data_IF_155177020768
#
_entry.id   IF_155177020768
#
_cell.length_a   1.000
_cell.length_b   1.000
_cell.length_c   1.000
_cell.angle_alpha   90.00
_cell.angle_beta   90.00
_cell.angle_gamma   90.00
#
_symmetry.space_group_name_H-M   'P 1'
#
loop_
_entity.id
_entity.type
_entity.pdbx_description
1 polymer ?
#
# COMPACT_ATOMS: atom_id res chain seq x y z
N UNK A 1 -10.33 25.53 2.68
CA UNK A 1 -10.97 24.97 0.77
C UNK A 1 -12.01 24.87 1.12
N UNK A 2 -13.06 25.51 0.34
CA UNK A 2 -14.43 25.59 -0.15
C UNK A 2 -14.63 23.97 -1.53
N UNK A 3 -15.24 23.55 -1.24
CA UNK A 3 -15.69 22.17 -2.27
C UNK A 3 -14.97 22.33 -3.60
N UNK A 4 -15.90 23.68 -4.17
CA UNK A 4 -15.57 24.49 -5.40
C UNK A 4 -14.22 24.69 -5.69
N UNK A 5 -13.05 24.36 -4.99
CA UNK A 5 -11.64 24.33 -4.76
C UNK A 5 -10.83 22.99 -4.92
N UNK A 6 -12.00 21.91 -5.26
CA UNK A 6 -11.74 20.52 -5.48
C UNK A 6 -11.42 20.72 -6.70
N UNK A 7 -9.98 19.95 -7.54
CA UNK A 7 -9.97 20.29 -9.14
C UNK A 7 -10.86 18.89 -9.67
N UNK A 8 -10.96 19.27 -10.88
CA UNK A 8 -11.85 18.19 -11.60
C UNK A 8 -11.00 16.66 -11.36
N UNK A 9 -12.08 15.68 -10.99
CA UNK A 9 -11.30 14.18 -11.03
C UNK A 9 -10.24 14.10 -9.44
N UNK A 10 -10.94 15.52 -8.82
CA UNK A 10 -10.62 14.58 -7.56
C UNK A 10 -11.52 14.52 -6.15
N UNK A 11 -11.70 14.03 -5.10
CA UNK A 11 -12.09 14.10 -4.03
C UNK A 11 -11.16 14.02 -2.59
N UNK A 12 -12.22 14.88 -1.95
CA UNK A 12 -11.32 15.48 -0.11
C UNK A 12 -11.39 13.71 0.29
N UNK A 13 -10.84 13.57 1.12
CA UNK A 13 -10.75 12.27 2.37
C UNK A 13 -11.08 12.96 3.75
N UNK A 14 -11.97 12.85 4.21
CA UNK A 14 -12.16 13.57 5.40
C UNK A 14 -12.24 15.26 5.09
N UNK A 15 -12.13 15.33 6.13
CA UNK A 15 -12.24 16.41 6.63
C UNK A 15 -10.79 17.65 6.08
N UNK A 16 -10.12 16.78 6.05
CA UNK A 16 -8.49 17.53 6.07
C UNK A 16 -8.42 18.56 4.32
N UNK A 17 -8.04 19.67 4.36
CA UNK A 17 -8.54 20.59 3.29
C UNK A 17 -7.28 20.05 2.01
N UNK A 18 -6.15 19.64 2.77
CA UNK A 18 -5.02 18.92 1.61
C UNK A 18 -5.01 17.58 0.89
N UNK A 19 -5.76 16.92 1.55
CA UNK A 19 -6.07 15.64 1.05
C UNK A 19 -7.15 15.12 0.03
N UNK A 20 -6.82 15.51 -1.04
CA UNK A 20 -7.53 15.40 -2.21
C UNK A 20 -6.56 14.29 -2.91
N UNK A 21 -7.72 13.30 -3.69
CA UNK A 21 -7.19 12.19 -3.95
C UNK A 21 -7.90 11.54 -5.19
N UNK A 22 -7.43 11.49 -6.38
CA UNK A 22 -8.04 10.68 -7.60
C UNK A 22 -9.26 10.27 -7.45
N UNK A 23 -10.25 10.55 -8.05
CA UNK A 23 -11.59 9.23 -8.06
C UNK A 23 -10.89 8.28 -8.78
N UNK A 24 -10.30 8.38 -10.02
CA UNK A 24 -9.59 7.41 -10.68
C UNK A 24 -8.81 6.37 -9.78
N UNK A 25 -8.00 6.78 -8.82
CA UNK A 25 -7.49 6.24 -7.76
C UNK A 25 -8.48 5.30 -7.32
N UNK A 26 -9.41 5.81 -6.37
CA UNK A 26 -10.52 5.36 -6.23
C UNK A 26 -11.68 3.92 -6.57
N UNK A 27 -11.70 4.28 -7.99
CA UNK A 27 -12.32 3.29 -8.59
C UNK A 27 -11.45 2.50 -9.11
N UNK A 28 -10.06 2.53 -8.87
CA UNK A 28 -9.33 1.41 -8.99
C UNK A 28 -9.15 0.70 -7.79
N UNK A 29 -8.96 1.12 -6.33
CA UNK A 29 -9.59 0.33 -5.06
C UNK A 29 -10.56 -0.32 -4.84
N UNK A 30 -11.64 0.19 -5.30
CA UNK A 30 -12.95 -0.64 -5.38
C UNK A 30 -13.11 -1.86 -6.43
N UNK A 31 -12.35 -1.39 -6.87
CA UNK A 31 -12.08 -2.56 -8.27
C UNK A 31 -11.13 -3.89 -7.28
N UNK A 32 -10.50 -3.43 -6.78
CA UNK A 32 -9.40 -4.25 -6.39
C UNK A 32 -9.91 -4.91 -5.03
N UNK A 33 -11.17 -4.17 -4.53
CA UNK A 33 -11.61 -5.05 -2.92
C UNK A 33 -12.80 -5.65 -3.68
N UNK A 34 -13.90 -5.44 -4.86
CA UNK A 34 -14.92 -6.42 -5.45
C UNK A 34 -13.81 -7.94 -5.38
N UNK A 35 -12.54 -7.52 -6.20
CA UNK A 35 -12.16 -8.69 -6.64
C UNK A 35 -11.38 -9.53 -5.22
N UNK A 36 -11.08 -8.70 -3.94
CA UNK A 36 -10.89 -9.48 -2.39
C UNK A 36 -12.29 -9.78 -2.06
N UNK A 37 -13.08 -9.30 -2.00
CA UNK A 37 -14.70 -9.91 -1.40
C UNK A 37 -15.02 -11.03 -2.19
N UNK A 38 -14.26 -11.57 -3.78
CA UNK A 38 -14.69 -12.71 -4.40
C UNK A 38 -13.71 -13.45 -3.60
N UNK A 39 -12.68 -13.67 -3.41
CA UNK A 39 -11.66 -14.17 -2.73
C UNK A 39 -12.18 -14.51 -1.15
N UNK A 40 -12.76 -13.74 -0.18
CA UNK A 40 -13.13 -13.81 1.34
C UNK A 40 -14.42 -15.38 1.47
N UNK A 41 -13.16 -16.03 1.94
CA UNK A 41 -14.65 -17.36 2.19
C UNK A 41 -15.34 -16.64 3.16
N UNK A 42 -15.22 -15.76 3.95
CA UNK A 42 -16.54 -15.72 4.86
C UNK A 42 -17.74 -14.80 4.06
N UNK A 43 -17.49 -14.22 3.33
CA UNK A 43 -18.39 -13.43 1.66
C UNK A 43 -19.24 -14.73 1.49
N UNK A 44 -18.25 -16.14 1.45
CA UNK A 44 -19.09 -17.09 0.68
C UNK A 44 -20.08 -18.16 1.86
N UNK A 45 -20.28 -17.35 3.04
CA UNK A 45 -20.20 -18.66 4.80
C UNK A 45 -19.30 -19.85 4.45
N UNK A 46 -18.18 -19.75 4.47
CA UNK A 46 -17.15 -20.89 3.82
C UNK A 46 -15.85 -20.73 5.03
N UNK A 47 -15.30 -21.57 5.34
CA UNK A 47 -14.19 -21.62 6.30
C UNK A 47 -12.90 -22.39 5.29
N UNK A 48 -12.21 -21.67 5.06
CA UNK A 48 -10.68 -22.03 3.98
C UNK A 48 -9.93 -21.67 5.19
N UNK A 49 -8.78 -22.19 5.58
CA UNK A 49 -7.53 -22.04 6.54
C UNK A 49 -7.21 -20.91 6.52
N UNK A 50 -6.76 -20.41 7.58
CA UNK A 50 -7.04 -18.93 8.15
C UNK A 50 -5.93 -18.10 7.59
N UNK A 51 -4.80 -18.89 7.05
CA UNK A 51 -3.93 -17.81 5.91
C UNK A 51 -4.57 -17.74 4.22
N UNK A 52 -5.46 -18.49 3.86
CA UNK A 52 -6.23 -18.04 2.31
C UNK A 52 -6.60 -17.15 1.86
N UNK A 53 -7.17 -16.24 3.23
CA UNK A 53 -7.55 -14.68 2.35
C UNK A 53 -6.29 -14.09 2.08
N UNK A 54 -5.54 -13.81 3.64
CA UNK A 54 -4.38 -13.62 3.16
C UNK A 54 -3.61 -13.71 1.61
N UNK A 55 -3.21 -14.82 1.68
CA UNK A 55 -2.83 -15.14 0.27
C UNK A 55 -3.39 -14.86 -0.83
N UNK A 56 -4.79 -14.92 -1.11
CA UNK A 56 -5.48 -13.97 -2.12
C UNK A 56 -5.40 -13.17 -2.19
N UNK A 57 -5.07 -11.98 -0.93
CA UNK A 57 -4.67 -10.21 -1.05
C UNK A 57 -3.49 -10.53 -1.45
N UNK A 58 -2.12 -11.41 -1.19
CA UNK A 58 -1.10 -11.02 -1.52
C UNK A 58 -0.90 -11.17 -2.77
N UNK A 59 -1.65 -11.94 -3.84
CA UNK A 59 -2.02 -12.46 -5.15
C UNK A 59 -2.34 -10.60 -5.71
N UNK A 60 -3.22 -10.64 -5.33
CA UNK A 60 -3.92 -9.31 -5.68
C UNK A 60 -2.48 -8.09 -5.71
N UNK A 61 -2.09 -7.88 -4.62
CA UNK A 61 -0.73 -6.97 -4.54
C UNK A 61 -0.20 -7.00 -5.79
N UNK A 62 0.24 -8.02 -5.59
CA UNK A 62 1.20 -8.80 -6.56
C UNK A 62 1.25 -8.82 -8.15
N UNK A 63 0.32 -8.89 -7.99
CA UNK A 63 -0.48 -8.39 -10.00
C UNK A 63 -0.57 -6.83 -9.43
N UNK A 64 -0.68 -6.55 -8.91
CA UNK A 64 -0.61 -4.80 -9.73
C UNK A 64 0.84 -3.91 -9.41
N UNK A 65 1.46 -4.51 -8.34
CA UNK A 65 3.13 -4.22 -8.50
C UNK A 65 3.74 -5.08 -9.77
N UNK A 66 3.78 -5.65 -10.24
CA UNK A 66 4.19 -6.33 -11.45
C UNK A 66 3.78 -5.89 -12.99
N UNK A 67 2.16 -5.62 -12.92
CA UNK A 67 1.67 -4.60 -13.96
C UNK A 67 2.27 -3.33 -14.04
N UNK A 68 2.78 -2.40 -12.54
CA UNK A 68 3.39 -1.14 -12.52
C UNK A 68 4.61 -1.65 -12.51
N UNK A 69 5.38 -2.35 -12.46
CA UNK A 69 6.84 -2.67 -12.34
C UNK A 69 7.35 -2.23 -13.90
N UNK A 70 6.83 -2.43 -15.06
CA UNK A 70 7.20 -1.87 -16.03
C UNK A 70 7.26 -0.37 -16.41
N UNK A 71 5.62 0.04 -15.87
CA UNK A 71 5.87 1.66 -16.13
C UNK A 71 6.82 2.42 -15.31
N UNK A 72 6.93 1.54 -13.92
CA UNK A 72 8.61 2.35 -12.98
C UNK A 72 9.31 2.66 -13.85
N UNK A 73 9.94 1.18 -14.33
CA UNK A 73 11.18 1.38 -15.26
C UNK A 73 11.47 1.87 -16.29
N UNK A 74 10.52 2.23 -17.11
CA UNK A 74 10.24 2.94 -18.35
C UNK A 74 9.86 4.38 -18.44
N UNK A 75 9.67 5.02 -16.88
CA UNK A 75 9.15 6.60 -16.76
C UNK A 75 10.86 7.09 -17.08
N UNK A 76 10.39 8.04 -18.47
CA UNK A 76 11.96 8.63 -19.07
C UNK A 76 11.25 10.40 -19.55
N UNK A 77 9.83 10.81 -19.15
CA UNK A 77 8.89 11.74 -19.70
C UNK A 77 8.18 12.14 -18.19
N UNK A 78 7.43 13.15 -18.32
CA UNK A 78 6.50 14.01 -17.75
C UNK A 78 5.85 12.63 -16.83
N UNK A 79 5.36 13.36 -15.77
CA UNK A 79 4.56 12.59 -15.09
C UNK A 79 2.90 12.30 -16.23
N UNK A 80 2.46 10.89 -16.16
CA UNK A 80 1.46 10.38 -16.56
C UNK A 80 0.30 10.25 -15.44
N UNK A 81 -0.74 11.43 -15.47
CA UNK A 81 -1.47 11.34 -14.97
C UNK A 81 -2.08 9.65 -14.83
N UNK A 82 -2.70 9.09 -15.48
CA UNK A 82 -2.75 7.65 -15.14
C UNK A 82 -2.31 6.46 -14.52
N UNK A 83 -0.75 6.78 -15.11
CA UNK A 83 0.62 6.10 -14.00
C UNK A 83 0.31 6.51 -12.63
N UNK A 84 0.27 7.80 -12.51
CA UNK A 84 0.07 8.03 -11.17
C UNK A 84 -0.72 7.79 -10.26
N UNK A 85 -1.98 7.87 -10.97
CA UNK A 85 -3.20 7.50 -9.98
C UNK A 85 -3.54 5.73 -10.37
N UNK A 86 -2.51 5.01 -10.85
CA UNK A 86 -2.39 3.46 -10.22
C UNK A 86 -1.39 3.51 -9.49
N UNK A 87 -0.56 3.82 -9.05
CA UNK A 87 0.29 4.39 -7.90
C UNK A 87 -0.38 4.90 -6.47
N UNK A 88 -1.15 5.77 -7.20
CA UNK A 88 -2.10 6.25 -5.94
C UNK A 88 -2.84 5.49 -5.45
N UNK A 89 -3.66 5.15 -6.41
CA UNK A 89 -4.51 3.46 -5.56
C UNK A 89 -3.66 2.41 -5.26
N UNK A 90 -2.44 1.92 -5.55
CA UNK A 90 -1.70 0.98 -5.00
C UNK A 90 -1.43 1.46 -3.33
N UNK A 91 -1.02 2.73 -3.17
CA UNK A 91 -0.72 3.54 -1.95
C UNK A 91 -2.05 3.48 -1.24
N UNK A 92 -3.09 3.55 -1.67
CA UNK A 92 -4.65 3.55 -1.03
C UNK A 92 -5.00 2.21 -0.55
N UNK A 93 -4.86 1.38 -1.60
CA UNK A 93 -5.22 0.09 -0.98
C UNK A 93 -4.66 -0.57 0.08
N UNK A 94 -3.00 -0.56 0.30
CA UNK A 94 -2.14 -1.22 0.98
C UNK A 94 -2.24 -0.11 2.27
N UNK A 95 -3.25 1.25 2.18
CA UNK A 95 -2.99 2.04 3.74
C UNK A 95 -4.14 1.42 3.89
N UNK A 96 -5.68 0.99 2.84
CA UNK A 96 -7.10 1.09 3.84
C UNK A 96 -7.54 -0.68 3.42
N UNK A 97 -6.85 -1.34 3.13
CA UNK A 97 -7.99 -2.60 2.48
C UNK A 97 -7.91 -3.41 3.72
N UNK A 98 -9.22 -4.42 3.81
CA UNK A 98 -8.87 -5.41 5.00
C UNK A 98 -8.05 -6.07 4.16
N UNK A 99 -8.16 -6.37 2.70
CA UNK A 99 -6.91 -7.02 2.24
C UNK A 99 -5.39 -7.05 2.76
N UNK A 100 -4.86 -6.05 2.15
CA UNK A 100 -3.73 -5.15 2.79
C UNK A 100 -3.71 -5.63 3.95
N UNK A 101 -4.67 -5.67 5.31
CA UNK A 101 -4.57 -5.63 6.81
C UNK A 101 -4.32 -6.92 6.49
N UNK A 102 -4.69 -8.09 6.13
CA UNK A 102 -4.56 -9.42 6.18
C UNK A 102 -3.32 -10.11 5.56
N UNK A 103 -2.89 -9.68 4.42
CA UNK A 103 -1.76 -10.39 3.89
C UNK A 103 -0.37 -10.63 4.47
N UNK A 104 -0.10 -9.55 5.72
CA UNK A 104 0.87 -10.18 6.49
C UNK A 104 1.19 -11.27 7.38
N UNK A 105 -0.13 -11.88 7.13
CA UNK A 105 -0.68 -12.84 8.53
C UNK A 105 -0.34 -13.99 8.03
N UNK A 106 -0.14 -14.13 6.59
CA UNK A 106 -0.01 -15.37 6.26
C UNK A 106 1.77 -16.13 6.59
N UNK A 107 1.68 -17.36 6.35
CA UNK A 107 2.74 -18.07 6.84
C UNK A 107 3.72 -18.50 6.16
N UNK A 108 4.09 -17.31 5.22
CA UNK A 108 5.10 -16.89 4.02
C UNK A 108 5.91 -15.67 4.25
N UNK A 109 6.70 -15.93 5.11
CA UNK A 109 7.50 -14.25 5.11
C UNK A 109 8.24 -13.77 4.36
N UNK A 110 8.91 -14.86 3.34
CA UNK A 110 9.43 -14.74 2.24
C UNK A 110 8.33 -13.90 1.16
N UNK A 111 7.43 -14.43 1.18
CA UNK A 111 6.59 -13.76 0.34
C UNK A 111 6.10 -12.59 0.34
N UNK A 112 6.09 -11.86 1.82
CA UNK A 112 5.24 -10.94 2.80
C UNK A 112 6.78 -9.91 2.15
N UNK A 113 8.15 -10.32 2.89
CA UNK A 113 9.17 -9.63 2.28
C UNK A 113 9.41 -9.36 0.75
N UNK A 114 9.07 -9.96 -0.07
CA UNK A 114 9.24 -10.20 -1.64
C UNK A 114 8.06 -8.37 -1.98
N UNK A 115 6.90 -8.86 -1.33
CA UNK A 115 6.24 -7.55 -1.51
C UNK A 115 6.22 -6.22 -0.81
N UNK A 116 7.17 -6.48 0.24
CA UNK A 116 7.30 -4.96 1.06
C UNK A 116 9.03 -4.23 -0.08
N UNK A 117 9.58 -5.11 0.38
CA UNK A 117 10.68 -4.81 -0.87
C UNK A 117 10.26 -4.32 -1.86
N UNK A 118 9.13 -5.40 -2.81
CA UNK A 118 8.69 -4.85 -4.31
C UNK A 118 7.94 -3.24 -4.24
N UNK A 119 7.47 -3.12 -3.26
CA UNK A 119 6.79 -1.71 -2.98
C UNK A 119 7.53 -0.77 -3.05
N UNK A 120 8.31 -0.57 -2.05
CA UNK A 120 9.11 0.51 -1.50
C UNK A 120 10.22 0.16 -2.88
N UNK A 121 11.01 -0.63 -3.77
CA UNK A 121 11.39 -0.59 -4.55
C UNK A 121 10.49 0.23 -6.17
N UNK A 122 9.44 -0.25 -6.34
CA UNK A 122 9.06 0.01 -7.12
C UNK A 122 8.35 1.90 -7.04
N UNK A 123 8.07 2.21 -5.53
CA UNK A 123 7.86 3.77 -5.23
C UNK A 123 9.43 4.36 -5.79
N UNK A 124 10.09 4.28 -5.22
CA UNK A 124 11.69 4.96 -4.64
C UNK A 124 11.92 5.18 -6.33
N UNK A 125 11.73 3.78 -7.17
CA UNK A 125 12.51 4.11 -8.80
C UNK A 125 11.40 4.58 -9.30
N UNK A 126 10.45 4.50 -9.71
CA UNK A 126 9.16 5.54 -9.83
C UNK A 126 9.29 7.08 -9.76
N UNK A 127 9.49 7.53 -8.52
CA UNK A 127 9.87 8.90 -8.29
C UNK A 127 11.13 9.29 -8.54
N UNK A 128 12.28 8.89 -8.35
CA UNK A 128 13.76 9.17 -8.94
C UNK A 128 13.52 9.41 -10.15
N UNK A 129 13.19 8.49 -10.95
CA UNK A 129 12.67 8.62 -12.56
C UNK A 129 11.95 9.82 -12.88
N UNK A 130 10.80 10.13 -12.15
CA UNK A 130 10.33 11.60 -12.61
C UNK A 130 11.27 12.43 -12.31
N UNK A 131 11.92 12.14 -11.01
CA UNK A 131 13.08 13.47 -10.70
C UNK A 131 13.65 13.59 -11.98
N UNK A 132 14.51 13.01 -12.22
CA UNK A 132 15.18 12.58 -13.24
C UNK A 132 15.11 13.20 -14.51
N UNK A 133 13.73 12.99 -15.22
CA UNK A 133 12.98 12.71 -16.41
C UNK A 133 12.90 14.25 -16.71
N UNK A 134 12.19 15.09 -15.83
CA UNK A 134 12.17 16.36 -16.17
C UNK A 134 12.46 17.56 -15.06
N UNK A 135 13.94 17.27 -14.06
CA UNK A 135 14.06 18.61 -13.78
C UNK A 135 14.10 20.15 -13.85
N UNK A 136 13.23 20.84 -13.24
CA UNK A 136 12.43 20.24 -12.07
C UNK A 136 10.90 20.46 -12.23
N UNK A 137 10.51 20.76 -13.11
CA UNK A 137 9.15 20.43 -13.76
C UNK A 137 8.17 18.98 -13.31
N UNK A 138 8.57 17.85 -12.99
CA UNK A 138 7.90 17.17 -12.90
C UNK A 138 7.67 16.77 -11.55
N UNK A 139 8.42 17.05 -10.78
CA UNK A 139 7.49 17.11 -8.91
C UNK A 139 7.91 18.50 -8.53
N UNK A 140 7.92 19.60 -9.19
CA UNK A 140 7.43 21.08 -8.56
C UNK A 140 6.07 21.02 -8.43
N UNK A 141 5.41 22.10 -7.07
CA UNK A 141 4.50 22.05 -7.01
C UNK A 141 3.46 23.02 -7.44
N UNK A 142 4.40 24.00 -8.87
CA UNK A 142 3.53 24.34 -9.71
C UNK A 142 3.03 24.08 -10.89
N UNK A 143 3.23 22.28 -10.57
CA UNK A 143 3.17 21.49 -11.74
C UNK A 143 1.52 21.08 -11.78
N UNK A 144 0.52 21.43 -13.05
CA UNK A 144 -0.71 21.21 -12.50
C UNK A 144 -0.92 19.56 -12.28
N UNK A 145 0.15 18.68 -12.47
CA UNK A 145 -0.33 17.21 -12.05
C UNK A 145 0.32 17.10 -10.72
N UNK A 146 1.09 17.47 -10.04
CA UNK A 146 1.76 17.19 -8.96
C UNK A 146 1.08 18.27 -7.83
N UNK A 147 0.38 19.88 -8.12
CA UNK A 147 -0.46 20.07 -7.41
C UNK A 147 -1.44 19.23 -7.09
N UNK A 148 -1.70 18.21 -7.06
CA UNK A 148 -3.05 17.60 -7.35
C UNK A 148 -2.51 16.08 -6.03
N UNK A 149 -1.70 16.45 -4.65
CA UNK A 149 -1.45 15.74 -3.83
C UNK A 149 -0.37 14.30 -3.77
N UNK A 150 0.85 14.98 -4.77
CA UNK A 150 1.99 13.88 -5.02
C UNK A 150 2.33 13.68 -3.44
N UNK A 151 2.79 14.97 -2.79
CA UNK A 151 3.26 14.88 -1.54
C UNK A 151 2.69 13.77 -0.63
N UNK A 152 1.60 14.18 -0.62
CA UNK A 152 0.73 12.95 0.17
C UNK A 152 0.51 11.97 0.22
N UNK A 153 0.70 10.94 -1.53
CA UNK A 153 0.39 9.56 -1.75
C UNK A 153 1.83 9.37 -1.10
N UNK A 154 2.97 9.86 -1.61
CA UNK A 154 4.20 9.41 -1.12
C UNK A 154 4.49 9.53 0.34
N UNK A 155 4.21 10.62 0.96
CA UNK A 155 4.05 9.94 2.21
C UNK A 155 3.08 9.43 2.89
N UNK A 156 1.93 8.78 2.46
CA UNK A 156 1.12 7.43 2.57
C UNK A 156 1.66 6.74 2.18
N UNK A 157 2.78 6.21 1.15
CA UNK A 157 3.33 4.65 0.61
C UNK A 157 4.56 5.33 1.72
N UNK A 158 5.34 6.19 2.08
CA UNK A 158 6.52 5.75 3.05
C UNK A 158 5.87 5.36 4.73
N UNK A 159 4.50 5.96 5.06
CA UNK A 159 3.87 5.27 6.46
C UNK A 159 3.56 3.86 5.66
N UNK A 160 2.79 3.30 5.24
CA UNK A 160 2.47 1.75 4.61
C UNK A 160 3.42 1.06 4.77
N UNK A 161 5.05 1.30 4.59
CA UNK A 161 6.07 0.77 5.09
C UNK A 161 6.36 0.61 6.15
N UNK A 162 6.59 1.81 6.80
CA UNK A 162 6.66 2.00 8.37
C UNK A 162 5.87 1.25 9.38
N UNK A 163 4.31 0.92 8.86
CA UNK A 163 3.98 -0.15 9.43
C UNK A 163 3.64 -1.39 9.97
N UNK A 164 5.15 -1.86 9.04
CA UNK A 164 5.74 -3.22 8.92
C UNK A 164 7.32 -3.07 9.22
N UNK A 165 7.49 -2.20 10.38
CA UNK A 165 8.94 -2.25 10.91
C UNK A 165 8.54 -3.07 12.13
N UNK A 166 10.02 -3.87 12.53
CA UNK A 166 10.03 -4.86 13.42
C UNK A 166 9.89 -6.35 12.01
N UNK A 167 9.93 -6.61 11.23
CA UNK A 167 9.98 -7.70 10.27
C UNK A 167 11.21 -7.35 9.46
N UNK A 168 12.08 -8.08 9.93
CA UNK A 168 13.49 -8.35 9.96
C UNK A 168 14.32 -8.49 8.14
N UNK A 169 13.31 -7.60 7.32
CA UNK A 169 13.35 -7.48 6.21
C UNK A 169 15.02 -6.91 5.45
N UNK A 170 15.28 -7.79 4.22
CA UNK A 170 16.69 -6.89 4.07
C UNK A 170 16.87 -5.53 3.65
N UNK A 171 15.63 -4.67 3.49
CA UNK A 171 15.56 -3.11 3.22
C UNK A 171 14.92 -2.42 4.63
N UNK A 172 15.28 -1.40 5.17
CA UNK A 172 14.91 -0.87 6.40
C UNK A 172 13.84 0.12 5.67
N UNK A 173 12.83 0.26 6.01
CA UNK A 173 11.18 0.65 5.99
C UNK A 173 11.79 2.42 5.86
N UNK A 174 12.68 2.74 7.42
CA UNK A 174 12.98 3.87 7.65
C UNK A 174 14.29 4.91 6.76
N UNK A 175 15.20 3.68 6.14
CA UNK A 175 15.53 4.13 5.15
C UNK A 175 14.90 5.02 3.49
N UNK A 176 14.07 4.29 3.54
CA UNK A 176 13.14 4.34 1.97
C UNK A 176 11.89 5.62 2.86
N UNK A 177 11.54 6.04 4.18
CA UNK A 177 11.01 7.46 4.20
C UNK A 177 11.79 8.39 3.97
N UNK A 178 13.10 8.27 4.69
CA UNK A 178 13.98 9.19 5.00
C UNK A 178 14.45 9.64 3.52
N UNK A 179 14.70 8.57 2.20
CA UNK A 179 14.66 9.07 1.00
C UNK A 179 13.53 9.18 0.20
N UNK A 180 12.35 9.02 0.46
CA UNK A 180 11.00 9.69 -0.09
C UNK A 180 10.96 11.20 -0.32
N UNK A 181 10.96 11.31 1.67
CA UNK A 181 10.96 12.60 1.89
C UNK A 181 12.00 13.65 1.60
N UNK A 182 13.33 13.46 1.14
CA UNK A 182 14.63 13.89 1.19
C UNK A 182 13.91 14.46 -0.48
N UNK A 183 13.61 13.17 -1.01
CA UNK A 183 13.13 13.56 -2.71
C UNK A 183 12.14 14.92 -2.78
N UNK A 184 11.11 15.34 -1.76
CA UNK A 184 9.91 15.97 -1.82
C UNK A 184 10.95 17.34 -1.63
N UNK A 185 11.60 17.74 -0.39
CA UNK A 185 12.26 18.57 -0.04
C UNK A 185 13.12 19.31 -1.34
N UNK A 186 13.68 18.55 -2.39
CA UNK A 186 14.66 19.07 -3.20
C UNK A 186 14.02 19.42 -4.31
N UNK A 187 12.58 18.76 -4.52
CA UNK A 187 11.66 19.35 -5.71
C UNK A 187 10.69 20.59 -4.80
N UNK A 188 11.11 21.18 -3.66
CA UNK A 188 10.19 22.28 -3.16
C UNK A 188 8.52 22.16 -2.65
N UNK A 189 8.40 20.39 -2.29
CA UNK A 189 7.54 20.09 -1.51
C UNK A 189 7.90 20.02 0.10
N UNK A 190 6.77 19.72 0.52
CA UNK A 190 6.79 19.06 2.57
C UNK A 190 7.18 17.95 2.43
N UNK A 191 8.58 17.38 3.02
CA UNK A 191 9.48 16.16 3.40
C UNK A 191 9.17 16.33 4.96
N UNK A 192 8.27 16.61 5.83
CA UNK A 192 8.32 16.37 6.90
C UNK A 192 7.58 14.66 6.78
N UNK A 193 7.76 13.53 7.69
CA UNK A 193 7.41 12.72 7.72
C UNK A 193 5.20 12.64 8.29
N UNK A 194 4.76 11.76 8.09
CA UNK A 194 3.29 11.58 8.52
C UNK A 194 3.21 10.86 9.71
N UNK A 195 2.25 11.35 10.56
CA UNK A 195 2.22 10.66 12.15
C UNK A 195 1.07 9.31 11.78
N UNK A 196 0.18 9.46 10.44
CA UNK A 196 -1.00 8.81 9.76
C UNK A 196 -0.79 8.09 9.16
N UNK A 197 -1.51 7.27 8.60
CA UNK A 197 -1.88 7.18 7.28
C UNK A 197 -2.81 7.26 6.47
N UNK A 198 -3.66 8.37 7.02
CA UNK A 198 -4.69 9.12 6.51
C UNK A 198 -5.12 10.11 7.58
N UNK A 199 -5.59 11.26 7.37
CA UNK A 199 -6.08 12.03 8.36
C UNK A 199 -5.06 12.62 9.08
N UNK A 200 -4.22 13.60 8.90
CA UNK A 200 -3.60 14.54 9.28
C UNK A 200 -2.41 15.38 8.65
N UNK A 201 -2.17 16.46 8.99
CA UNK A 201 -1.11 17.53 8.95
C UNK A 201 0.16 16.53 10.50
N UNK A 202 1.66 17.21 10.20
CA UNK A 202 2.06 16.67 11.33
C UNK A 202 1.82 17.49 12.31
N UNK A 203 2.33 16.94 13.53
CA UNK A 203 2.75 17.45 14.86
C UNK A 203 2.19 18.77 15.97
N UNK A 204 0.73 19.06 15.03
CA UNK A 204 -0.01 20.53 15.67
C UNK A 204 -1.30 19.94 15.97
N UNK A 205 -2.33 18.93 16.01
CA UNK A 205 -3.67 18.91 15.94
C UNK A 205 -3.73 17.93 16.67
N UNK A 206 -3.33 17.32 17.22
CA UNK A 206 -3.38 15.88 18.45
C UNK A 206 -3.89 16.58 19.80
N UNK A 207 -3.79 17.82 20.11
CA UNK A 207 -4.61 18.48 21.36
C UNK A 207 -5.79 18.80 22.14
N UNK A 208 -6.87 17.80 21.07
CA UNK A 208 -8.26 17.69 21.44
C UNK A 208 -8.88 16.62 20.93
N UNK A 209 -8.37 15.52 21.32
CA UNK A 209 -9.03 14.14 21.85
C UNK A 209 -9.21 13.33 22.99
N UNK A 210 -9.39 14.27 23.79
CA UNK A 210 -9.78 13.84 25.22
C UNK A 210 -11.30 13.21 24.93
N UNK A 211 -11.64 11.83 24.73
CA UNK A 211 -12.39 11.36 25.38
C UNK A 211 -12.70 10.14 24.16
N UNK A 212 -11.97 8.61 24.89
CA UNK A 212 -12.59 7.47 24.92
C UNK A 212 -11.90 6.63 25.99
N UNK A 213 -12.57 6.02 26.75
CA UNK A 213 -11.53 5.56 28.15
C UNK A 213 -11.11 4.20 27.83
N UNK A 214 -10.04 3.91 28.53
CA UNK A 214 -9.55 2.23 28.44
C UNK A 214 -7.70 2.15 26.84
N UNK A 215 -7.50 3.65 27.07
CA UNK A 215 -6.26 2.76 26.33
C UNK A 215 -4.78 2.92 27.25
N UNK A 216 -4.58 1.71 27.77
CA UNK A 216 -3.16 1.24 28.49
C UNK A 216 -2.02 2.34 28.15
N UNK A 217 -1.98 3.06 29.50
CA UNK A 217 -0.43 4.27 29.19
C UNK A 217 0.52 3.70 28.33
N UNK A 218 0.78 3.67 27.06
CA UNK A 218 1.76 3.33 25.85
C UNK A 218 2.76 4.57 26.66
N UNK A 219 3.63 4.32 27.51
CA UNK A 219 4.93 5.25 27.66
C UNK A 219 5.61 5.36 26.54
N UNK A 220 5.32 6.86 26.46
CA UNK A 220 6.19 7.62 25.28
C UNK A 220 7.05 7.36 25.07
N UNK A 221 7.53 6.50 23.84
CA UNK A 221 8.98 6.27 23.33
C UNK A 221 9.44 7.57 23.15
N UNK A 222 10.64 8.27 23.66
CA UNK A 222 11.16 8.93 23.57
C UNK A 222 11.69 8.88 21.50
N UNK A 223 10.52 9.84 21.43
CA UNK A 223 10.69 10.22 19.43
C UNK A 223 12.23 10.10 18.92
N UNK A 224 12.84 9.06 18.81
CA UNK A 224 14.21 8.96 18.30
C UNK A 224 14.37 10.13 17.10
N UNK A 225 14.65 11.50 17.65
CA UNK A 225 14.68 12.79 16.43
C UNK A 225 14.91 12.35 14.90
N UNK A 226 14.13 12.39 14.18
CA UNK A 226 13.77 11.62 12.82
C UNK A 226 15.08 12.51 12.26
N UNK A 227 15.77 11.93 11.73
CA UNK A 227 17.42 12.36 11.02
C UNK A 227 17.04 12.58 10.06
N UNK A 228 16.84 13.76 8.85
CA UNK A 228 16.85 13.98 7.76
C UNK A 228 17.49 13.26 6.77
N UNK A 229 17.42 12.51 5.43
CA UNK A 229 18.40 12.12 4.81
C UNK A 229 18.93 13.35 4.07
N UNK A 230 20.71 13.02 3.80
CA UNK A 230 21.77 13.70 2.85
C UNK A 230 21.45 12.86 1.33
N UNK A 231 22.26 13.55 0.64
CA UNK A 231 21.83 13.21 -0.97
C UNK A 231 23.11 12.42 -0.91
N UNK A 232 23.42 11.95 -0.29
CA UNK A 232 24.06 10.68 0.05
C UNK A 232 23.49 9.32 0.16
N UNK A 233 23.14 9.79 1.04
CA UNK A 233 22.02 8.36 1.61
C UNK A 233 20.79 8.20 0.72
N UNK A 234 20.11 8.87 0.28
CA UNK A 234 19.21 8.81 -1.21
C UNK A 234 19.90 8.06 -1.85
N UNK A 235 21.24 8.40 -2.38
CA UNK A 235 22.39 6.85 -3.46
C UNK A 235 22.37 5.89 -3.13
N UNK A 236 22.81 5.80 -1.65
CA UNK A 236 23.01 4.91 -0.85
C UNK A 236 21.90 3.94 -0.88
N UNK A 237 20.44 4.31 -0.43
CA UNK A 237 19.03 3.97 -0.37
C UNK A 237 18.73 2.98 -1.90
N UNK A 238 19.22 4.35 -2.73
CA UNK A 238 18.43 3.62 -4.10
C UNK A 238 19.37 2.27 -4.90
N UNK A 239 20.39 2.10 -4.16
CA UNK A 239 21.17 1.11 -4.73
C UNK A 239 20.82 -0.35 -3.92
N UNK A 240 20.24 -0.09 -2.46
CA UNK A 240 19.70 -1.61 -1.76
C UNK A 240 18.25 -1.51 -2.30
N UNK A 241 17.22 -0.65 -2.51
CA UNK A 241 15.97 -0.64 -3.29
C UNK A 241 15.89 -0.55 -4.68
N UNK A 242 16.54 -2.12 -5.33
CA UNK A 242 16.70 -2.40 -7.05
C UNK A 242 15.06 -2.84 -7.61
N UNK A 243 14.78 -2.05 -7.65
CA UNK A 243 13.89 -2.22 -8.65
C UNK A 243 13.73 -3.89 -9.59
N UNK A 244 14.42 -4.16 -9.97
CA UNK A 244 14.71 -5.46 -11.05
C UNK A 244 14.77 -6.49 -10.19
N UNK A 245 15.55 -6.51 -9.28
CA UNK A 245 15.89 -7.72 -8.25
C UNK A 245 14.90 -7.88 -7.48
N UNK A 246 13.81 -6.67 -7.20
CA UNK A 246 12.56 -6.75 -6.08
C UNK A 246 11.66 -7.61 -6.61
N UNK A 247 11.31 -7.45 -8.20
CA UNK A 247 9.90 -7.76 -8.96
C UNK A 247 10.47 -9.30 -9.34
N UNK A 248 11.99 -9.50 -9.18
CA UNK A 248 12.14 -10.81 -9.39
C UNK A 248 11.76 -12.19 -8.84
N UNK A 249 12.04 -10.91 -7.46
CA UNK A 249 11.74 -11.95 -6.39
C UNK A 249 10.28 -12.13 -6.68
N UNK A 250 9.51 -11.52 -6.47
CA UNK A 250 7.89 -10.64 -6.31
C UNK A 250 7.41 -12.16 -7.60
N UNK A 251 7.92 -12.53 -8.41
CA UNK A 251 7.79 -12.93 -9.34
C UNK A 251 7.65 -14.82 -9.22
N UNK A 252 9.60 -14.61 -8.59
CA UNK A 252 9.66 -16.28 -7.98
C UNK A 252 8.74 -16.73 -7.05
N UNK A 253 8.14 -15.94 -6.09
CA UNK A 253 7.64 -15.82 -5.10
C UNK A 253 6.38 -16.38 -5.65
N UNK A 254 5.56 -17.20 -6.48
CA UNK A 254 4.20 -17.62 -6.50
C UNK A 254 3.64 -17.52 -5.02
N UNK A 255 2.32 -17.33 -5.05
CA UNK A 255 1.24 -17.75 -4.40
C UNK A 255 0.65 -18.76 -4.81
N UNK A 256 0.56 -20.07 -2.85
CA UNK A 256 0.48 -21.42 -2.96
C UNK A 256 -0.68 -21.43 -3.55
N UNK A 257 -1.42 -22.45 -4.51
CA UNK A 257 -2.59 -22.66 -5.21
C UNK A 257 -2.95 -23.44 -4.31
N UNK A 258 -2.17 -24.02 -3.94
CA UNK A 258 -2.65 -25.69 -3.50
C UNK A 258 -3.92 -25.55 -2.47
N UNK A 259 -4.02 -24.09 -1.74
CA UNK A 259 -5.29 -24.07 -1.08
C UNK A 259 -6.06 -24.23 -1.84
N UNK A 260 -6.64 -24.34 -3.08
CA UNK A 260 -7.59 -24.42 -3.76
C UNK A 260 -7.83 -25.70 -4.58
N UNK A 261 -6.60 -26.36 -3.90
CA UNK A 261 -6.31 -27.91 -5.04
C UNK A 261 -7.04 -27.77 -6.40
N UNK A 262 -6.42 -26.29 -6.89
CA UNK A 262 -6.12 -26.57 -8.35
C UNK A 262 -6.87 -25.63 -9.28
N UNK A 263 -7.73 -24.86 -7.93
CA UNK A 263 -9.42 -23.84 -8.26
C UNK A 263 -8.36 -22.76 -8.60
N UNK A 264 -9.14 -21.45 -8.94
CA UNK A 264 -9.19 -20.23 -8.70
C UNK A 264 -9.41 -19.51 -7.76
N UNK A 265 -8.99 -18.56 -7.04
CA UNK A 265 -9.03 -17.96 -6.40
C UNK A 265 -10.30 -17.28 -5.64
N UNK A 266 -11.04 -16.76 -6.95
CA UNK A 266 -12.07 -16.14 -7.05
C UNK A 266 -13.52 -17.74 -6.99
N UNK A 267 -13.65 -17.41 -5.13
CA UNK A 267 -15.00 -18.32 -4.64
C UNK A 267 -15.93 -17.81 -5.72
N UNK A 268 -16.72 -17.07 -6.15
CA UNK A 268 -17.43 -16.29 -7.19
C UNK A 268 -17.89 -17.16 -8.22
N UNK A 269 -16.60 -17.43 -8.57
CA UNK A 269 -16.72 -18.66 -10.06
C UNK A 269 -16.96 -20.24 -9.63
N UNK A 270 -16.36 -20.61 -8.36
CA UNK A 270 -16.72 -21.66 -7.73
C UNK A 270 -17.95 -22.76 -8.11
N UNK A 271 -18.39 -23.89 -9.07
CA UNK A 271 -19.13 -24.39 -9.11
C UNK A 271 -20.03 -24.52 -7.83
N UNK A 272 -21.36 -24.64 -8.14
CA UNK A 272 -22.52 -24.27 -7.03
C UNK A 272 -22.33 -25.77 -5.79
N UNK A 273 -22.39 -27.06 -6.68
CA UNK A 273 -22.26 -27.89 -5.98
C UNK A 273 -21.38 -28.32 -4.89
N UNK A 274 -19.72 -27.56 -5.39
CA UNK A 274 -18.75 -27.98 -4.45
C UNK A 274 -18.48 -26.48 -3.58
N UNK A 275 -19.41 -25.55 -3.69
CA UNK A 275 -19.05 -24.49 -2.34
C UNK A 275 -20.69 -25.38 -1.40
N UNK A 276 -21.77 -25.77 -1.97
CA UNK A 276 -22.45 -26.57 -1.04
C UNK A 276 -21.51 -27.87 -0.26
N UNK A 277 -20.97 -28.17 -0.66
CA UNK A 277 -19.79 -29.78 -0.53
C UNK A 277 -19.29 -29.24 0.42
N UNK A 278 -18.42 -27.91 0.38
CA UNK A 278 -17.59 -27.29 1.46
C UNK A 278 -18.30 -27.04 2.80
N UNK A 279 -19.55 -26.22 2.62
CA UNK A 279 -20.23 -25.65 3.29
C UNK A 279 -20.87 -26.84 4.54
N UNK A 280 -21.44 -28.07 3.56
CA UNK A 280 -21.93 -29.69 4.13
C UNK A 280 -20.44 -29.97 5.16
N UNK A 281 -19.60 -30.02 4.90
CA UNK A 281 -18.18 -30.26 5.38
C UNK A 281 -17.72 -29.63 6.78
N UNK A 282 -18.23 -28.76 6.60
CA UNK A 282 -17.75 -27.61 7.75
C UNK A 282 -18.95 -27.62 8.71
N UNK A 283 -20.31 -27.56 8.71
CA UNK A 283 -21.64 -28.34 9.10
C UNK A 283 -21.23 -29.62 10.04
N UNK A 284 -20.37 -30.53 9.17
CA UNK A 284 -20.59 -31.42 9.99
C UNK A 284 -19.12 -31.71 10.95
N UNK A 285 -18.27 -31.05 10.75
CA UNK A 285 -17.36 -30.77 11.93
C UNK A 285 -17.97 -30.18 13.01
N UNK A 286 -18.80 -28.75 12.93
CA UNK A 286 -19.96 -28.35 14.51
C UNK A 286 -20.69 -29.27 14.71
N UNK A 287 -21.45 -29.86 13.90
CA UNK A 287 -21.87 -30.39 14.77
C UNK A 287 -21.50 -31.96 15.47
N UNK A 288 -20.17 -32.15 15.34
CA UNK A 288 -19.11 -33.28 16.12
C UNK A 288 -18.71 -33.16 16.92
N UNK A 289 -18.48 -31.43 17.42
CA UNK A 289 -17.99 -30.88 18.37
C UNK A 289 -19.11 -30.59 19.53
N UNK A 290 -20.34 -30.66 19.24
CA UNK A 290 -21.26 -30.93 20.69
C UNK A 290 -21.75 -31.74 21.19
N UNK A 291 -21.15 -33.11 20.76
CA UNK A 291 -21.17 -34.52 21.00
C UNK A 291 -20.21 -34.42 22.41
#
# INVERSE_FOLDING_TARGET
MSDSDIPDGFKRVGDHPAELWSEAAFKHVFRMQEDEEKRDPDAFDIYIYNDFFGYACADLIRREMLSLGTKAASTKERVKIETFQRFEALALYMANSAGANVFPTIEDGDLAEAIYNGFGSLWLSYVLNLEKAAKPDNLSPTNPTNALNFENVVRTAAKVLDQYEGLNYENDPGDFERAMLRVLERNGMDGTPKKKLFLGKSAEDDEDMEDDEDVEDEEDEEDEAFEPATDKDVARIAKSWKLTPALQALRERAVPVDFVKGRDWDISAWPEEELEAEKAKQKAIMDGFDD
#
